data_IF_689404735780
#
_entry.id   IF_689404735780
#
_cell.length_a   1.000
_cell.length_b   1.000
_cell.length_c   1.000
_cell.angle_alpha   90.00
_cell.angle_beta   90.00
_cell.angle_gamma   90.00
#
_symmetry.space_group_name_H-M   'P 1'
#
loop_
_entity.id
_entity.type
_entity.pdbx_description
1 polymer ?
#
# COMPACT_ATOMS: atom_id res chain seq x y z
N UNK A 1 69.72 -1.89 -20.59
CA UNK A 1 68.94 -2.63 -19.70
C UNK A 1 67.35 -1.85 -19.14
N UNK A 2 66.47 -1.86 -18.93
CA UNK A 2 65.48 -1.35 -18.37
C UNK A 2 65.81 -0.63 -17.12
N UNK A 3 64.26 0.00 -16.86
CA UNK A 3 63.15 0.22 -16.80
C UNK A 3 62.47 1.72 -16.87
N UNK A 4 61.25 2.23 -17.88
CA UNK A 4 60.52 3.16 -18.21
C UNK A 4 59.95 3.67 -16.49
N UNK A 5 59.84 4.91 -17.04
CA UNK A 5 59.06 6.24 -16.21
C UNK A 5 58.21 5.53 -14.74
N UNK A 6 57.94 7.09 -14.34
CA UNK A 6 57.21 7.54 -12.83
C UNK A 6 55.58 7.45 -13.09
N UNK A 7 54.77 7.37 -12.25
CA UNK A 7 53.67 7.57 -11.91
C UNK A 7 53.18 9.18 -12.41
N UNK A 8 51.82 9.24 -12.41
CA UNK A 8 50.51 10.23 -12.49
C UNK A 8 49.74 10.65 -13.97
N UNK A 9 48.53 10.51 -13.33
CA UNK A 9 47.36 11.10 -14.24
C UNK A 9 46.40 10.18 -15.07
N UNK A 10 45.56 9.54 -14.60
CA UNK A 10 44.31 8.51 -15.32
C UNK A 10 43.10 9.81 -15.60
N UNK A 11 43.17 11.05 -15.57
CA UNK A 11 42.37 11.64 -15.58
C UNK A 11 41.91 12.10 -17.03
N UNK A 12 42.35 11.90 -18.60
CA UNK A 12 42.51 11.99 -19.41
C UNK A 12 42.12 11.28 -20.77
N UNK A 13 41.56 10.12 -20.31
CA UNK A 13 40.86 9.30 -21.47
C UNK A 13 39.48 9.37 -21.66
N UNK A 14 38.24 9.95 -20.76
CA UNK A 14 37.14 10.13 -20.85
C UNK A 14 36.70 11.24 -21.86
N UNK A 15 36.90 12.11 -22.60
CA UNK A 15 36.32 13.02 -23.74
C UNK A 15 36.91 13.47 -24.47
N UNK A 16 37.76 11.67 -25.20
CA UNK A 16 37.92 11.36 -26.73
C UNK A 16 36.22 11.30 -26.94
N UNK A 17 35.55 10.72 -26.54
CA UNK A 17 34.22 9.82 -26.82
C UNK A 17 33.07 10.90 -27.32
N UNK A 18 33.14 12.39 -27.45
CA UNK A 18 32.40 13.73 -27.85
C UNK A 18 32.02 13.79 -29.13
N UNK A 19 32.77 13.50 -30.09
CA UNK A 19 32.71 13.66 -31.40
C UNK A 19 32.69 12.70 -32.41
N UNK A 20 31.76 11.58 -32.39
CA UNK A 20 31.38 10.77 -33.66
C UNK A 20 29.83 10.70 -33.43
N UNK A 21 28.56 11.10 -34.09
CA UNK A 21 27.89 10.56 -33.98
C UNK A 21 26.25 11.76 -33.70
N UNK A 22 26.52 12.43 -34.31
CA UNK A 22 25.09 12.88 -34.37
C UNK A 22 24.68 12.92 -36.00
N UNK A 23 23.62 11.99 -36.85
CA UNK A 23 23.29 12.00 -37.56
C UNK A 23 22.30 10.50 -38.25
N UNK A 24 21.39 10.28 -37.45
CA UNK A 24 20.48 9.36 -37.92
C UNK A 24 19.17 9.25 -36.69
N UNK A 25 17.99 9.89 -37.09
CA UNK A 25 16.73 9.54 -36.40
C UNK A 25 16.38 8.19 -36.01
N UNK A 26 16.66 7.76 -35.09
CA UNK A 26 16.05 6.37 -33.97
C UNK A 26 16.04 6.60 -32.82
N UNK A 27 14.78 6.58 -32.42
CA UNK A 27 15.04 6.94 -30.93
C UNK A 27 15.23 5.29 -30.51
N UNK A 28 16.07 5.20 -29.91
CA UNK A 28 16.73 4.32 -29.06
C UNK A 28 16.68 4.61 -27.86
N UNK A 29 15.05 4.26 -27.08
CA UNK A 29 14.74 3.94 -25.85
C UNK A 29 16.17 3.90 -25.13
N UNK A 30 16.56 4.37 -23.98
CA UNK A 30 17.74 4.47 -23.47
C UNK A 30 16.87 3.47 -22.17
N UNK A 31 16.91 2.02 -22.64
CA UNK A 31 16.72 1.46 -21.75
C UNK A 31 17.73 1.31 -20.44
N UNK A 32 17.49 2.07 -19.33
CA UNK A 32 18.62 2.05 -18.20
C UNK A 32 18.00 0.65 -17.55
N UNK A 33 18.83 -0.45 -18.55
CA UNK A 33 19.38 -1.58 -17.85
C UNK A 33 20.18 -1.50 -16.76
N UNK A 34 19.37 -1.70 -15.52
CA UNK A 34 20.05 -1.34 -14.19
C UNK A 34 20.56 -2.20 -14.30
N UNK A 35 22.57 -1.06 -13.80
CA UNK A 35 23.62 -1.94 -14.10
C UNK A 35 23.82 -2.61 -12.23
N UNK A 36 24.19 -4.23 -12.86
CA UNK A 36 23.98 -5.00 -11.37
C UNK A 36 25.39 -5.05 -10.77
N UNK A 37 26.21 -4.26 -11.10
CA UNK A 37 27.34 -4.04 -10.20
C UNK A 37 27.41 -2.52 -9.99
N UNK A 38 26.99 -1.78 -9.33
CA UNK A 38 27.03 -0.67 -8.28
C UNK A 38 27.99 -1.28 -7.21
N UNK A 39 29.10 -1.02 -6.87
CA UNK A 39 29.81 -1.46 -5.65
C UNK A 39 29.09 -1.67 -4.20
N UNK A 40 28.83 -2.56 -3.50
CA UNK A 40 28.06 -3.03 -2.54
C UNK A 40 28.11 -1.61 -1.20
N UNK A 41 27.76 -0.66 -1.47
CA UNK A 41 27.46 0.26 -0.27
C UNK A 41 26.43 -0.47 0.65
N UNK A 42 27.44 -1.17 1.73
CA UNK A 42 27.18 -1.43 3.27
C UNK A 42 25.77 -1.35 3.45
N UNK A 43 24.58 -2.36 2.55
CA UNK A 43 22.94 -2.55 3.05
C UNK A 43 23.32 -3.45 4.58
N UNK A 44 24.00 -2.63 5.44
CA UNK A 44 23.65 -3.62 6.78
C UNK A 44 21.53 -3.48 6.75
N UNK A 45 21.64 -5.02 6.94
CA UNK A 45 20.67 -5.76 7.36
C UNK A 45 20.32 -5.68 8.77
N UNK A 46 20.20 -4.47 9.34
CA UNK A 46 20.38 -4.11 10.45
C UNK A 46 18.63 -4.39 11.43
N UNK A 47 18.57 -4.44 12.71
CA UNK A 47 17.49 -4.87 13.36
C UNK A 47 17.01 -3.23 12.73
N UNK A 48 17.06 -2.41 12.34
CA UNK A 48 15.97 -1.17 12.13
C UNK A 48 15.63 -1.23 11.38
N UNK A 49 15.99 -2.10 10.14
CA UNK A 49 15.82 -2.64 8.85
C UNK A 49 14.20 -3.46 9.09
N UNK A 50 14.72 -4.74 9.64
CA UNK A 50 13.95 -5.10 10.25
C UNK A 50 12.46 -4.49 11.17
N UNK A 51 12.70 -3.94 11.98
CA UNK A 51 11.43 -3.07 12.03
C UNK A 51 10.68 -2.44 11.62
N UNK A 52 11.45 -1.71 10.55
CA UNK A 52 10.81 -0.66 10.06
C UNK A 52 9.99 -1.49 8.56
N UNK A 53 10.83 -2.97 8.20
CA UNK A 53 9.76 -3.37 7.51
C UNK A 53 8.04 -3.89 8.27
N UNK A 54 8.89 -4.49 9.50
CA UNK A 54 7.48 -4.99 10.00
C UNK A 54 6.56 -3.61 10.40
N UNK A 55 6.89 -2.65 10.92
CA UNK A 55 5.99 -1.48 10.59
C UNK A 55 4.90 -1.25 9.79
N UNK A 56 5.72 -1.20 8.52
CA UNK A 56 5.36 -0.89 7.26
C UNK A 56 4.25 -2.25 7.01
N UNK A 57 4.76 -3.59 7.04
CA UNK A 57 3.68 -4.64 6.93
C UNK A 57 2.42 -4.69 8.19
N UNK A 58 2.64 -4.00 9.29
CA UNK A 58 1.64 -3.55 10.00
C UNK A 58 0.62 -2.76 9.47
N UNK A 59 1.21 -1.54 8.65
CA UNK A 59 0.48 -0.54 8.31
C UNK A 59 -0.71 -0.88 7.27
N UNK A 60 0.12 -1.78 6.02
CA UNK A 60 -0.20 -2.71 5.49
C UNK A 60 -1.21 -3.66 6.12
N UNK A 61 -0.83 -4.49 6.83
CA UNK A 61 -2.30 -5.28 7.19
C UNK A 61 -3.04 -4.45 7.98
N UNK A 62 -3.43 -3.38 8.44
CA UNK A 62 -4.31 -1.96 9.17
C UNK A 62 -5.24 -1.83 7.56
N UNK A 63 -4.95 -1.51 6.44
CA UNK A 63 -5.47 -1.56 5.34
C UNK A 63 -6.03 -2.86 4.52
N UNK A 64 -5.73 -3.86 5.36
CA UNK A 64 -6.58 -5.19 4.82
C UNK A 64 -7.54 -5.28 5.58
N UNK A 65 -7.78 -4.96 6.78
CA UNK A 65 -8.06 -5.35 8.12
C UNK A 65 -10.03 -4.33 7.83
N UNK A 66 -9.31 -2.90 6.99
CA UNK A 66 -10.63 -2.40 6.23
C UNK A 66 -11.50 -2.99 5.26
N UNK A 67 -10.49 -4.10 4.74
CA UNK A 67 -11.67 -4.75 3.53
C UNK A 67 -12.40 -5.50 3.88
N UNK A 68 -12.40 -6.20 5.06
CA UNK A 68 -13.36 -7.11 5.87
C UNK A 68 -14.40 -6.14 5.91
N UNK A 69 -15.03 -5.11 5.84
CA UNK A 69 -16.29 -4.43 6.28
C UNK A 69 -16.93 -4.79 5.03
N UNK A 70 -16.67 -5.46 4.04
CA UNK A 70 -17.03 -5.72 2.74
C UNK A 70 -17.79 -7.18 2.78
N UNK A 71 -17.29 -7.73 3.83
CA UNK A 71 -17.74 -9.19 3.95
C UNK A 71 -18.95 -9.58 4.91
N UNK A 72 -19.08 -8.63 5.84
CA UNK A 72 -20.09 -7.92 6.65
C UNK A 72 -21.08 -7.48 6.41
N UNK A 73 -21.30 -7.10 4.65
CA UNK A 73 -22.35 -6.21 4.25
C UNK A 73 -23.35 -7.00 4.25
N UNK A 74 -23.45 -7.95 3.63
CA UNK A 74 -25.00 -8.81 3.90
C UNK A 74 -25.58 -8.83 5.37
N UNK A 75 -24.76 -9.04 6.48
CA UNK A 75 -25.39 -8.88 8.17
C UNK A 75 -26.36 -7.33 8.12
N UNK A 76 -25.22 -6.32 8.03
CA UNK A 76 -25.52 -4.93 7.93
C UNK A 76 -26.49 -4.48 6.93
N UNK A 77 -26.83 -5.21 5.94
CA UNK A 77 -27.80 -4.66 5.00
C UNK A 77 -29.21 -5.73 5.64
N UNK A 78 -28.96 -6.55 6.06
CA UNK A 78 -30.54 -7.63 6.83
C UNK A 78 -30.53 -6.55 8.52
N UNK A 79 -29.58 -6.12 8.94
CA UNK A 79 -30.16 -5.58 10.09
C UNK A 79 -30.40 -4.12 9.91
N UNK A 80 -30.14 -3.34 9.22
CA UNK A 80 -30.75 -1.69 8.54
C UNK A 80 -31.26 -1.59 7.94
N UNK A 81 -31.25 -2.35 7.02
CA UNK A 81 -32.50 -2.21 5.24
C UNK A 81 -34.05 -2.16 5.91
N UNK A 82 -34.77 -1.20 5.98
CA UNK A 82 -36.34 -0.87 6.37
C UNK A 82 -37.01 -1.52 4.92
N UNK A 83 -36.81 -0.72 3.39
CA UNK A 83 -36.88 -0.91 2.06
C UNK A 83 -36.35 -1.78 1.34
N UNK A 84 -37.07 -2.36 0.34
CA UNK A 84 -36.29 -3.22 -1.03
C UNK A 84 -35.14 -1.81 -1.82
N UNK A 85 -35.24 -0.47 -1.55
CA UNK A 85 -34.83 0.52 -2.22
C UNK A 85 -33.39 0.66 -1.44
N UNK A 86 -33.76 0.29 -0.26
CA UNK A 86 -32.61 0.17 0.42
C UNK A 86 -31.32 -0.88 0.41
N UNK A 87 -32.13 -2.15 0.23
CA UNK A 87 -30.92 -2.91 -0.28
C UNK A 87 -30.54 -2.80 -1.73
N UNK A 88 -31.11 -1.93 -2.72
CA UNK A 88 -30.29 -1.62 -3.75
C UNK A 88 -29.11 -0.92 -3.47
N UNK A 89 -29.63 0.13 -2.18
CA UNK A 89 -28.00 0.40 -2.26
C UNK A 89 -26.82 0.13 -1.53
N UNK A 90 -26.87 -1.47 -1.07
CA UNK A 90 -26.44 -2.42 -0.30
C UNK A 90 -25.33 -2.36 -1.33
N UNK A 91 -25.56 -2.33 -2.82
CA UNK A 91 -24.64 -2.69 -4.16
C UNK A 91 -23.25 -1.31 -3.85
N UNK A 92 -23.66 0.04 -3.49
CA UNK A 92 -22.51 1.07 -3.23
C UNK A 92 -21.54 1.04 -2.04
N UNK A 93 -22.29 0.05 -1.02
CA UNK A 93 -21.26 -0.14 0.40
C UNK A 93 -20.16 -0.35 -0.13
N UNK A 94 -20.09 -1.61 -1.14
CA UNK A 94 -18.67 -2.19 -1.23
C UNK A 94 -17.83 -1.50 -2.73
N UNK A 95 -18.98 -0.93 -3.86
CA UNK A 95 -18.44 -0.16 -4.82
C UNK A 95 -18.09 1.02 -4.57
N UNK A 96 -18.74 1.40 -3.91
CA UNK A 96 -18.29 3.04 -3.16
C UNK A 96 -16.90 3.66 -2.91
N UNK A 97 -16.38 1.86 -1.58
CA UNK A 97 -15.16 2.05 -1.24
C UNK A 97 -14.17 2.06 -2.35
N UNK A 98 -14.44 1.10 -3.38
CA UNK A 98 -13.00 0.65 -4.16
C UNK A 98 -13.18 1.91 -5.38
N UNK A 99 -14.50 2.72 -5.79
CA UNK A 99 -14.11 3.90 -6.77
C UNK A 99 -13.05 4.73 -5.99
N UNK A 100 -13.38 5.18 -4.83
CA UNK A 100 -12.34 5.80 -3.81
C UNK A 100 -10.82 5.41 -3.94
N UNK A 101 -10.86 4.55 -3.76
CA UNK A 101 -9.54 3.48 -3.74
C UNK A 101 -8.98 3.61 -5.02
N UNK A 102 -9.52 3.34 -6.16
CA UNK A 102 -9.00 3.80 -7.23
C UNK A 102 -8.95 4.80 -7.56
N UNK A 103 -9.70 6.33 -7.35
CA UNK A 103 -9.48 7.38 -7.72
C UNK A 103 -8.32 7.70 -7.03
N UNK A 104 -8.39 7.92 -5.36
CA UNK A 104 -7.51 8.50 -4.62
C UNK A 104 -6.31 7.50 -4.77
N UNK A 105 -6.01 6.33 -5.32
CA UNK A 105 -4.48 5.39 -4.96
C UNK A 105 -3.58 6.25 -5.88
N UNK A 106 -3.63 6.33 -7.11
CA UNK A 106 -2.61 7.26 -7.54
C UNK A 106 -2.79 8.51 -7.27
N UNK A 107 -3.45 9.78 -6.65
CA UNK A 107 -3.06 10.59 -6.15
C UNK A 107 -2.02 11.20 -4.98
N UNK A 108 -2.65 9.84 -3.82
CA UNK A 108 -1.88 9.26 -2.76
C UNK A 108 -0.58 8.75 -2.84
N UNK A 109 -0.69 8.03 -4.16
CA UNK A 109 1.31 7.48 -4.36
C UNK A 109 1.61 8.85 -4.41
N UNK A 110 1.47 9.59 -5.78
CA UNK A 110 2.18 10.63 -6.05
C UNK A 110 2.49 11.43 -5.06
N UNK A 111 1.31 11.67 -4.37
CA UNK A 111 1.67 13.02 -3.36
C UNK A 111 2.67 12.50 -1.91
N UNK A 112 2.16 10.98 -1.36
CA UNK A 112 3.03 10.30 -0.57
C UNK A 112 4.89 10.54 -0.72
N UNK A 113 5.14 10.59 -2.06
CA UNK A 113 6.51 10.38 -2.26
C UNK A 113 7.04 12.07 -1.87
N UNK A 114 6.17 12.93 -2.35
CA UNK A 114 6.46 14.47 -1.94
C UNK A 114 6.50 14.58 -0.67
N UNK A 115 5.26 14.44 0.07
CA UNK A 115 4.92 15.22 1.45
C UNK A 115 5.88 14.02 2.56
N UNK A 116 5.84 12.77 2.36
CA UNK A 116 6.83 11.78 3.37
C UNK A 116 5.47 10.77 3.36
N UNK A 117 5.83 9.45 2.84
CA UNK A 117 5.18 8.44 3.30
C UNK A 117 4.54 8.44 4.47
N UNK A 118 4.98 8.74 5.83
CA UNK A 118 4.89 8.42 7.51
C UNK A 118 3.82 9.08 7.70
N UNK A 119 3.65 10.21 6.90
CA UNK A 119 2.52 11.09 7.72
C UNK A 119 1.33 10.48 6.71
N UNK A 120 1.36 9.92 5.50
CA UNK A 120 0.08 9.32 4.86
C UNK A 120 -0.38 8.24 5.78
N UNK A 121 0.34 7.37 5.81
CA UNK A 121 0.31 6.49 6.84
C UNK A 121 -0.60 6.45 7.66
N UNK A 122 -0.52 7.52 8.50
CA UNK A 122 -0.93 7.77 9.86
C UNK A 122 -1.79 8.76 9.76
N UNK A 123 -2.34 9.45 8.76
CA UNK A 123 -3.48 10.32 8.69
C UNK A 123 -4.54 9.03 7.96
N UNK A 124 -4.26 8.41 6.94
CA UNK A 124 -5.10 7.02 6.48
C UNK A 124 -5.62 6.38 7.68
N UNK A 125 -4.45 5.92 8.65
CA UNK A 125 -5.06 5.10 9.77
C UNK A 125 -6.17 6.01 10.97
N UNK A 126 -5.79 6.95 10.83
CA UNK A 126 -6.39 8.21 11.35
C UNK A 126 -8.39 7.97 10.85
N UNK A 127 -7.77 8.06 9.30
CA UNK A 127 -9.24 8.09 8.57
C UNK A 127 -10.11 6.74 8.86
N UNK A 128 -9.17 5.53 8.78
CA UNK A 128 -9.73 4.33 8.77
C UNK A 128 -10.73 4.06 9.81
N UNK A 129 -10.02 4.57 11.42
CA UNK A 129 -10.60 4.41 12.72
C UNK A 129 -12.15 5.61 12.94
N UNK A 130 -11.73 6.68 11.94
CA UNK A 130 -13.00 7.78 11.95
C UNK A 130 -14.60 6.55 11.41
N UNK A 131 -13.84 6.34 9.87
CA UNK A 131 -13.96 5.56 9.07
C UNK A 131 -15.12 4.64 10.42
N UNK A 132 -14.41 3.76 10.78
CA UNK A 132 -15.13 2.41 11.45
C UNK A 132 -16.21 2.92 12.83
N UNK A 133 -15.83 3.89 13.05
CA UNK A 133 -16.70 4.60 13.93
C UNK A 133 -18.25 4.67 13.53
N UNK A 134 -18.17 5.47 12.45
CA UNK A 134 -19.27 5.65 11.95
C UNK A 134 -20.06 4.44 11.72
N UNK A 135 -19.65 3.76 10.68
CA UNK A 135 -19.89 2.34 10.15
C UNK A 135 -20.16 1.49 11.40
N UNK A 136 -20.15 1.53 12.53
CA UNK A 136 -20.34 0.52 13.53
C UNK A 136 -21.54 1.31 14.79
N UNK A 137 -21.37 2.57 14.69
CA UNK A 137 -22.43 3.70 14.84
C UNK A 137 -23.58 3.76 14.01
N UNK A 138 -23.55 3.29 12.55
CA UNK A 138 -24.81 3.84 11.60
C UNK A 138 -26.48 2.81 11.92
N UNK A 139 -27.17 4.11 12.00
CA UNK A 139 -28.41 3.73 12.05
C UNK A 139 -29.48 3.48 10.27
N UNK A 140 -28.21 3.95 9.27
CA UNK A 140 -28.97 4.09 8.24
C UNK A 140 -27.85 3.73 6.87
N UNK A 141 -28.18 3.13 6.13
CA UNK A 141 -27.35 2.16 4.86
C UNK A 141 -26.68 3.76 3.83
N UNK A 142 -27.08 5.04 4.18
CA UNK A 142 -26.59 5.90 3.69
C UNK A 142 -24.84 6.56 4.90
N UNK A 143 -25.09 6.26 6.00
CA UNK A 143 -24.16 6.41 6.87
C UNK A 143 -23.25 5.16 6.81
N UNK A 144 -23.47 3.91 6.50
CA UNK A 144 -22.81 2.98 6.18
C UNK A 144 -21.56 3.05 5.02
N UNK A 145 -22.29 3.49 3.65
CA UNK A 145 -21.86 4.24 2.73
C UNK A 145 -20.54 5.29 3.02
N UNK A 146 -21.26 6.08 3.81
CA UNK A 146 -19.94 6.94 4.23
C UNK A 146 -18.63 6.62 4.58
N UNK A 147 -19.44 5.62 5.88
CA UNK A 147 -18.25 5.26 6.42
C UNK A 147 -17.09 4.20 5.77
N UNK A 148 -17.39 3.45 4.48
CA UNK A 148 -16.96 2.59 3.75
C UNK A 148 -16.03 3.46 2.86
N UNK A 149 -16.62 4.61 2.08
CA UNK A 149 -15.99 5.31 1.72
C UNK A 149 -15.00 5.95 2.21
N UNK A 150 -15.00 6.53 3.41
CA UNK A 150 -13.87 7.22 4.28
C UNK A 150 -12.58 5.93 4.79
N UNK A 151 -13.17 4.55 5.21
CA UNK A 151 -12.61 3.77 4.58
C UNK A 151 -11.94 3.07 3.73
N UNK A 152 -12.31 3.80 2.23
CA UNK A 152 -11.71 3.45 1.28
C UNK A 152 -10.41 4.32 0.78
N UNK A 153 -10.94 5.67 1.15
CA UNK A 153 -9.63 6.40 1.80
C UNK A 153 -8.73 6.03 1.78
N UNK A 154 -8.82 5.55 3.30
CA UNK A 154 -7.80 5.26 4.48
C UNK A 154 -7.31 4.29 3.95
N UNK A 155 -7.67 3.11 3.05
CA UNK A 155 -6.93 2.04 2.51
C UNK A 155 -5.84 3.03 1.40
N UNK A 156 -6.81 4.23 0.48
CA UNK A 156 -5.75 4.41 -0.48
C UNK A 156 -4.32 4.91 0.28
N UNK A 157 -4.73 5.39 1.44
CA UNK A 157 -3.00 6.04 1.83
C UNK A 157 -2.37 5.24 2.73
N UNK A 158 -2.54 3.55 3.03
CA UNK A 158 -2.30 2.65 3.57
C UNK A 158 -1.43 2.21 2.75
N UNK A 159 -2.12 2.46 1.33
CA UNK A 159 -1.03 1.39 0.34
C UNK A 159 0.12 1.76 0.13
N UNK A 160 0.51 3.41 0.21
CA UNK A 160 1.89 3.80 0.25
C UNK A 160 2.77 2.91 0.92
N UNK A 161 2.57 2.29 1.86
CA UNK A 161 3.65 1.33 2.85
C UNK A 161 3.97 0.02 1.77
N UNK A 162 3.47 -0.17 0.51
CA UNK A 162 3.89 -1.41 -0.26
C UNK A 162 5.01 -0.71 -0.75
N UNK A 163 4.78 0.50 -1.85
CA UNK A 163 5.82 1.41 -2.09
C UNK A 163 7.28 1.69 -1.64
N UNK A 164 6.83 1.81 0.29
CA UNK A 164 7.62 2.29 1.20
C UNK A 164 8.59 0.62 1.38
N UNK A 165 7.99 -0.49 1.31
CA UNK A 165 9.22 -1.49 1.35
C UNK A 165 9.58 -1.69 0.31
N UNK A 166 9.55 -1.20 -0.96
CA UNK A 166 10.29 -1.51 -1.99
C UNK A 166 11.37 -0.53 -2.13
N UNK A 167 11.76 0.43 -1.30
CA UNK A 167 12.38 1.04 -1.34
C UNK A 167 13.82 0.53 -0.32
N UNK A 168 13.37 0.07 0.71
CA UNK A 168 14.04 -0.25 1.68
C UNK A 168 14.95 -1.55 1.43
N UNK A 169 14.48 -2.42 0.31
CA UNK A 169 14.50 -3.61 -0.10
C UNK A 169 15.20 -3.96 -1.30
N UNK A 170 16.80 -4.43 -1.47
CA UNK A 170 17.74 -4.66 -2.79
C UNK A 170 17.08 -5.59 -3.83
N UNK A 171 16.78 -4.72 -4.75
CA UNK A 171 15.68 -5.00 -6.30
C UNK A 171 15.68 -6.58 -6.22
N UNK A 172 17.07 -7.38 -6.01
CA UNK A 172 17.01 -9.01 -5.99
C UNK A 172 16.19 -9.64 -5.02
N UNK A 173 15.43 -9.30 -4.02
CA UNK A 173 14.55 -9.38 -3.15
C UNK A 173 13.41 -9.08 -2.85
N UNK A 174 13.19 -7.81 -3.59
CA UNK A 174 11.70 -7.11 -3.86
C UNK A 174 11.02 -7.81 -4.02
N UNK A 175 10.37 -8.88 -4.32
CA UNK A 175 9.25 -9.44 -4.78
C UNK A 175 9.27 -10.44 -3.91
N UNK A 176 10.21 -10.75 -2.95
CA UNK A 176 10.05 -12.27 -1.88
C UNK A 176 9.33 -11.50 -0.64
N UNK A 177 10.06 -9.98 -0.61
CA UNK A 177 9.25 -9.33 0.49
C UNK A 177 7.81 -8.84 0.47
N UNK A 178 7.87 -8.44 -0.81
CA UNK A 178 6.12 -7.97 -1.01
C UNK A 178 5.60 -9.18 -0.77
N UNK A 179 5.75 -10.23 -1.32
CA UNK A 179 5.27 -11.84 -1.16
C UNK A 179 4.48 -11.93 0.63
N UNK A 180 5.96 -11.85 1.20
CA UNK A 180 5.88 -11.65 2.90
C UNK A 180 4.83 -10.84 3.60
N UNK A 181 4.67 -10.00 2.82
CA UNK A 181 4.60 -8.64 3.59
C UNK A 181 3.12 -8.97 3.29
N UNK A 182 2.01 -9.51 2.01
CA UNK A 182 1.19 -9.79 1.48
C UNK A 182 0.82 -11.36 2.18
N UNK A 183 1.48 -12.05 2.31
CA UNK A 183 1.39 -13.44 2.86
C UNK A 183 0.85 -12.99 4.55
N UNK A 184 2.10 -11.63 4.92
CA UNK A 184 1.19 -12.07 6.66
C UNK A 184 -0.10 -10.56 6.16
N UNK A 185 -0.51 -10.13 5.77
CA UNK A 185 -1.61 -9.16 5.19
C UNK A 185 -2.83 -10.30 5.09
N UNK A 186 -2.69 -11.19 4.74
CA UNK A 186 -3.34 -12.17 3.96
C UNK A 186 -3.71 -13.35 5.14
N UNK A 187 -2.82 -13.78 5.87
CA UNK A 187 -3.04 -14.00 7.30
C UNK A 187 -3.46 -13.04 8.44
N UNK A 188 -3.80 -11.93 8.53
CA UNK A 188 -4.58 -10.93 8.98
C UNK A 188 -5.99 -10.61 8.45
N UNK A 189 -6.25 -10.59 7.44
CA UNK A 189 -7.47 -10.93 6.84
C UNK A 189 -8.19 -12.06 7.27
N UNK A 190 -7.88 -13.11 6.96
CA UNK A 190 -7.90 -14.41 7.27
C UNK A 190 -8.46 -14.41 9.09
N UNK A 191 -7.67 -14.00 9.85
CA UNK A 191 -7.83 -14.27 11.13
C UNK A 191 -9.27 -12.71 11.91
N UNK A 192 -9.07 -11.88 10.57
CA UNK A 192 -9.93 -11.30 10.85
C UNK A 192 -11.88 -11.89 10.75
N UNK A 193 -11.69 -12.10 9.59
CA UNK A 193 -12.93 -12.56 8.60
C UNK A 193 -13.26 -13.63 9.90
N UNK A 194 -12.56 -14.38 10.64
CA UNK A 194 -12.93 -15.64 11.69
C UNK A 194 -14.11 -14.93 12.69
N UNK A 195 -12.85 -13.84 12.89
CA UNK A 195 -12.97 -13.10 14.39
C UNK A 195 -14.50 -12.35 13.69
N UNK A 196 -14.95 -11.77 13.01
CA UNK A 196 -15.99 -10.97 12.81
C UNK A 196 -17.32 -11.94 12.34
N UNK A 197 -17.00 -12.94 11.76
CA UNK A 197 -18.14 -14.61 12.31
C UNK A 197 -18.39 -14.79 13.43
N UNK A 198 -17.30 -14.95 14.16
CA UNK A 198 -17.40 -15.13 15.77
C UNK A 198 -17.67 -14.17 16.31
N UNK A 199 -17.72 -12.91 16.05
CA UNK A 199 -18.78 -12.05 16.96
C UNK A 199 -20.24 -11.77 16.10
N UNK A 200 -20.95 -12.20 15.07
CA UNK A 200 -22.15 -12.29 14.71
C UNK A 200 -22.50 -13.56 15.21
N UNK A 201 -21.30 -14.71 15.33
CA UNK A 201 -21.87 -15.72 16.33
C UNK A 201 -22.83 -15.63 17.50
N UNK A 202 -21.99 -14.65 18.00
CA UNK A 202 -22.03 -14.47 19.45
C UNK A 202 -23.27 -13.48 19.65
N UNK A 203 -23.43 -12.88 18.68
CA UNK A 203 -24.55 -11.72 19.31
C UNK A 203 -23.68 -10.44 19.95
N UNK A 204 -22.28 -10.73 20.32
CA UNK A 204 -21.79 -9.75 20.92
C UNK A 204 -21.94 -8.03 20.21
N UNK A 205 -22.21 -7.52 21.67
CA UNK A 205 -22.61 -6.06 21.00
C UNK A 205 -24.18 -5.74 20.59
N UNK A 206 -25.28 -6.12 20.73
CA UNK A 206 -26.44 -6.31 20.80
C UNK A 206 -26.90 -5.40 19.54
N UNK A 207 -26.38 -6.17 17.98
CA UNK A 207 -27.61 -5.66 17.21
C UNK A 207 -26.87 -7.16 15.96
N UNK A 208 -27.35 -7.92 16.37
CA UNK A 208 -26.70 -9.54 15.47
C UNK A 208 -25.03 -9.44 15.80
N UNK A 209 -24.56 -8.45 15.88
CA UNK A 209 -22.86 -8.71 16.25
C UNK A 209 -22.28 -8.60 15.12
N UNK A 210 -23.11 -7.53 14.03
CA UNK A 210 -22.22 -6.79 13.33
C UNK A 210 -21.62 -5.69 13.48
N UNK A 211 -21.88 -5.02 14.74
CA UNK A 211 -21.04 -3.54 15.21
C UNK A 211 -20.12 -3.59 15.86
#
# INVERSE_FOLDING_TARGET
MLNLKPEVDTVEYSERGTIQQNHGRHHHAVVVQGNEDEPGSVYQLSWKTIIAFISLSMANSCAALANTANTVIKFQVASVAKSPADAALASWIANGSFLVVVALGPIFGSLSDRVGKKWFMVCGAILGLIGSIIAGKADNILQIIGGNILNGAANAGCIVSISAIQEIIPNKLRPWAMGASQAMASAFVVLDTFLAAAFVKMNAGGADGWR
#
